data_IF_849757874534
#
_entry.id   IF_849757874534
#
_cell.length_a   1.000
_cell.length_b   1.000
_cell.length_c   1.000
_cell.angle_alpha   90.00
_cell.angle_beta   90.00
_cell.angle_gamma   90.00
#
_symmetry.space_group_name_H-M   'P 1'
#
loop_
_entity.id
_entity.type
_entity.pdbx_description
1 polymer ?
#
# COMPACT_ATOMS: atom_id res chain seq x y z
N UNK A 1 -13.05 22.59 19.50
CA UNK A 1 -13.80 21.76 20.68
C UNK A 1 -14.12 20.36 20.03
N UNK A 2 -14.15 19.26 20.61
CA UNK A 2 -14.14 17.77 20.33
C UNK A 2 -16.20 18.09 21.14
N UNK A 3 -17.29 18.24 20.51
CA UNK A 3 -18.54 17.28 21.18
C UNK A 3 -18.06 16.17 21.27
N UNK A 4 -19.40 15.91 22.85
CA UNK A 4 -18.98 14.12 23.65
C UNK A 4 -19.56 13.16 21.92
N UNK A 5 -19.09 12.29 21.80
CA UNK A 5 -18.92 12.12 20.23
C UNK A 5 -19.75 10.53 20.80
N UNK A 6 -19.77 10.13 21.91
CA UNK A 6 -20.25 8.88 22.43
C UNK A 6 -19.12 8.21 22.42
N UNK A 7 -18.05 8.59 21.73
CA UNK A 7 -16.69 7.39 21.23
C UNK A 7 -15.57 7.57 22.38
N UNK A 8 -15.90 7.88 23.30
CA UNK A 8 -14.79 8.14 24.48
C UNK A 8 -14.17 7.12 25.00
N UNK A 9 -14.94 5.64 24.80
CA UNK A 9 -14.41 4.75 25.23
C UNK A 9 -13.23 3.99 24.63
N UNK A 10 -13.73 3.86 22.81
CA UNK A 10 -12.90 3.83 21.72
C UNK A 10 -11.87 4.99 21.42
N UNK A 11 -11.56 6.49 21.90
CA UNK A 11 -10.53 6.80 21.53
C UNK A 11 -10.02 7.78 22.16
N UNK A 12 -10.12 7.07 24.00
CA UNK A 12 -9.32 8.01 25.38
C UNK A 12 -8.06 7.41 25.40
N UNK A 13 -7.83 7.25 26.24
CA UNK A 13 -6.23 7.37 26.12
C UNK A 13 -5.46 5.87 26.46
N UNK A 14 -6.63 5.17 27.05
CA UNK A 14 -7.20 3.86 26.97
C UNK A 14 -7.71 3.02 26.14
N UNK A 15 -8.44 3.42 25.16
CA UNK A 15 -9.06 3.19 24.04
C UNK A 15 -9.10 2.10 23.69
N UNK A 16 -10.07 1.60 22.95
CA UNK A 16 -9.71 0.32 21.79
C UNK A 16 -8.41 0.68 20.67
N UNK A 17 -8.63 2.09 20.27
CA UNK A 17 -7.57 2.53 19.16
C UNK A 17 -5.93 2.88 19.65
N UNK A 18 -6.02 3.41 21.26
CA UNK A 18 -4.87 3.30 21.41
C UNK A 18 -4.22 2.21 21.90
N UNK A 19 -4.70 1.13 21.86
CA UNK A 19 -4.16 -0.38 22.21
C UNK A 19 -3.80 -0.51 20.83
N UNK A 20 -5.21 -0.63 19.91
CA UNK A 20 -4.56 -1.05 18.37
C UNK A 20 -3.43 -0.33 18.14
N UNK A 21 -3.17 0.86 18.05
CA UNK A 21 -2.00 1.21 17.30
C UNK A 21 -0.67 1.52 18.56
N UNK A 22 -0.87 1.03 19.56
CA UNK A 22 -0.18 1.04 20.66
C UNK A 22 0.38 2.38 21.07
N UNK A 23 -0.19 3.57 21.28
CA UNK A 23 -0.20 4.77 21.42
C UNK A 23 -1.40 5.89 21.86
N UNK A 24 -1.00 5.84 22.86
CA UNK A 24 -2.73 6.87 23.36
C UNK A 24 -2.66 8.19 22.19
N UNK A 25 -3.51 9.21 22.64
CA UNK A 25 -3.99 10.57 21.52
C UNK A 25 -3.10 11.57 22.26
N UNK A 26 -2.88 11.27 23.15
CA UNK A 26 -1.61 11.99 24.39
C UNK A 26 -0.49 11.95 23.46
N UNK A 27 0.00 11.02 23.31
CA UNK A 27 1.42 9.95 22.76
C UNK A 27 1.84 9.33 24.01
N UNK A 28 0.95 9.00 24.82
CA UNK A 28 1.99 8.11 26.46
C UNK A 28 1.95 6.56 25.06
N UNK A 29 2.71 5.85 24.96
CA UNK A 29 2.86 4.56 24.80
C UNK A 29 1.46 3.85 25.85
N UNK A 30 1.31 2.60 24.57
CA UNK A 30 0.24 2.32 25.21
C UNK A 30 0.34 0.36 24.96
N UNK A 31 0.10 -0.44 25.69
CA UNK A 31 -0.28 -1.90 25.49
C UNK A 31 -0.28 -2.25 24.09
N UNK A 32 -0.34 -3.32 23.90
CA UNK A 32 -0.96 -3.54 22.30
C UNK A 32 -2.12 -5.00 22.92
N UNK A 33 -3.06 -4.88 22.34
CA UNK A 33 -4.38 -5.59 22.19
C UNK A 33 -3.83 -6.53 21.61
N UNK A 34 -2.91 -6.88 20.24
CA UNK A 34 -3.21 -8.11 19.56
C UNK A 34 -1.81 -8.15 19.17
N UNK A 35 -1.05 -9.15 19.00
CA UNK A 35 -0.05 -9.61 19.30
C UNK A 35 0.61 -8.98 17.81
N UNK A 36 1.36 -9.70 16.88
CA UNK A 36 1.82 -9.74 15.51
C UNK A 36 0.71 -10.34 14.47
N UNK A 37 -0.21 -11.24 14.98
CA UNK A 37 -1.51 -11.02 14.19
C UNK A 37 -3.13 -9.98 14.60
N UNK A 38 -2.68 -9.11 13.59
CA UNK A 38 -3.48 -7.80 13.89
C UNK A 38 -5.00 -8.45 13.31
N UNK A 39 -6.03 -7.97 13.98
CA UNK A 39 -7.22 -8.23 13.19
C UNK A 39 -7.23 -6.76 12.33
N UNK A 40 -8.59 -7.14 11.14
CA UNK A 40 -9.17 -6.05 9.91
C UNK A 40 -10.33 -6.04 10.88
N UNK A 41 -10.55 -4.71 10.92
CA UNK A 41 -11.99 -4.12 12.11
C UNK A 41 -12.41 -3.62 10.92
N UNK A 42 -13.87 -4.18 11.20
CA UNK A 42 -15.13 -3.54 10.19
C UNK A 42 -16.07 -3.05 11.14
N UNK A 43 -16.19 -2.02 10.85
CA UNK A 43 -17.64 -0.93 11.47
C UNK A 43 -18.63 -0.94 10.15
N UNK A 44 -19.40 -1.70 10.72
CA UNK A 44 -20.88 -2.28 10.29
C UNK A 44 -21.94 -1.14 10.90
N UNK A 45 -23.05 -0.83 10.06
CA UNK A 45 -24.38 -0.12 10.05
C UNK A 45 -25.10 0.80 9.17
N UNK A 46 -25.96 0.99 9.41
CA UNK A 46 -27.04 1.86 8.70
C UNK A 46 -26.53 3.30 8.41
N UNK A 47 -27.02 3.80 7.05
CA UNK A 47 -26.32 5.29 7.01
C UNK A 47 -26.56 6.35 8.53
N UNK A 48 -26.01 6.86 8.37
CA UNK A 48 -26.23 8.20 9.37
C UNK A 48 -25.79 7.72 10.37
N UNK A 49 -24.76 6.50 10.92
CA UNK A 49 -24.46 5.84 12.31
C UNK A 49 -23.59 6.46 12.60
N UNK A 50 -22.46 7.76 12.14
CA UNK A 50 -21.46 8.27 12.27
C UNK A 50 -19.85 7.25 11.85
N UNK A 51 -19.98 6.56 11.47
CA UNK A 51 -19.08 5.64 10.98
C UNK A 51 -17.77 6.49 10.64
N UNK A 52 -18.44 6.69 9.46
CA UNK A 52 -17.40 7.82 8.60
C UNK A 52 -16.61 9.40 9.82
N UNK A 53 -17.49 9.70 10.49
CA UNK A 53 -17.39 10.37 11.84
C UNK A 53 -16.00 9.98 12.78
N UNK A 54 -16.67 8.27 12.61
CA UNK A 54 -15.64 8.26 13.91
C UNK A 54 -13.95 7.74 13.28
N UNK A 55 -13.98 7.27 11.52
CA UNK A 55 -12.75 7.15 11.19
C UNK A 55 -12.60 8.43 11.11
N UNK A 56 -12.82 9.44 11.43
CA UNK A 56 -12.37 11.06 10.98
C UNK A 56 -11.46 11.17 12.29
N UNK A 57 -12.32 11.23 13.42
CA UNK A 57 -11.97 11.26 14.77
C UNK A 57 -10.68 10.32 15.24
N UNK A 58 -10.39 9.39 14.37
CA UNK A 58 -9.23 8.51 15.12
C UNK A 58 -8.54 8.75 14.13
N UNK A 59 -8.55 9.30 12.71
CA UNK A 59 -7.32 10.39 11.91
C UNK A 59 -6.85 11.05 12.97
N UNK A 60 -7.46 11.87 13.16
CA UNK A 60 -7.51 13.48 13.74
C UNK A 60 -6.88 13.41 14.97
N UNK A 61 -6.97 12.41 16.15
CA UNK A 61 -6.22 12.42 17.28
C UNK A 61 -4.99 11.94 17.09
N UNK A 62 -5.31 10.78 16.32
CA UNK A 62 -3.63 10.04 16.25
C UNK A 62 -2.49 10.13 14.89
N UNK A 63 -3.04 10.66 14.07
CA UNK A 63 -2.13 11.36 12.84
C UNK A 63 -1.21 12.45 13.54
N UNK A 64 -1.32 12.95 14.66
CA UNK A 64 0.47 13.56 14.92
C UNK A 64 0.79 12.64 15.59
N UNK A 65 0.53 11.36 16.00
CA UNK A 65 1.62 10.48 16.72
C UNK A 65 1.74 9.17 16.12
N UNK A 66 1.12 8.73 15.31
CA UNK A 66 1.09 7.76 14.64
C UNK A 66 0.90 7.84 12.89
N UNK A 67 1.69 7.43 12.06
CA UNK A 67 1.32 6.96 10.52
C UNK A 67 0.19 6.67 10.30
N UNK A 68 -0.61 7.24 10.50
CA UNK A 68 -2.46 7.17 9.83
C UNK A 68 -3.20 7.77 8.78
N UNK A 69 -3.43 6.83 7.69
CA UNK A 69 -4.16 7.53 6.34
C UNK A 69 -5.35 7.14 5.96
N UNK A 70 -6.32 8.14 6.21
CA UNK A 70 -7.78 8.15 5.99
C UNK A 70 -8.18 7.87 4.42
N UNK A 71 -8.31 7.04 3.97
CA UNK A 71 -8.95 7.12 2.25
C UNK A 71 -10.51 7.22 2.26
N UNK A 72 -11.10 7.45 1.26
CA UNK A 72 -12.03 7.50 1.06
C UNK A 72 -12.68 6.52 0.04
N UNK A 73 -13.10 5.29 -0.10
CA UNK A 73 -12.84 4.17 -1.36
C UNK A 73 -14.13 4.29 -1.97
N UNK A 74 -15.07 5.48 -1.45
CA UNK A 74 -15.70 5.81 -2.25
C UNK A 74 -15.81 6.60 -3.27
N UNK A 75 -14.59 7.65 -3.17
CA UNK A 75 -14.03 8.28 -4.22
C UNK A 75 -13.57 8.30 -5.11
N UNK A 76 -14.78 9.30 -6.64
CA UNK A 76 -14.37 8.89 -8.00
C UNK A 76 -13.12 9.24 -8.39
N UNK A 77 -12.26 10.06 -7.68
CA UNK A 77 -11.13 10.79 -7.82
C UNK A 77 -9.65 9.24 -8.14
N UNK A 78 -9.81 8.39 -7.37
CA UNK A 78 -9.21 7.48 -7.82
C UNK A 78 -9.49 6.70 -9.20
N UNK A 79 -10.64 6.79 -9.84
CA UNK A 79 -10.78 6.35 -10.99
C UNK A 79 -10.54 6.64 -11.92
N UNK A 80 -10.69 8.66 -11.40
CA UNK A 80 -10.72 9.21 -12.41
C UNK A 80 -9.57 9.50 -12.93
N UNK A 81 -8.63 9.55 -11.96
CA UNK A 81 -6.70 9.17 -12.16
C UNK A 81 -6.10 8.44 -12.75
N UNK A 82 -6.73 7.16 -13.04
CA UNK A 82 -6.57 5.82 -13.33
C UNK A 82 -7.20 5.59 -14.96
N UNK A 83 -8.39 6.38 -15.10
CA UNK A 83 -8.80 6.46 -16.64
C UNK A 83 -7.87 6.68 -17.92
N UNK A 84 -7.32 7.58 -17.58
CA UNK A 84 -6.09 8.05 -18.76
C UNK A 84 -5.46 6.96 -19.27
N UNK A 85 -4.94 5.52 -18.46
CA UNK A 85 -3.79 4.81 -18.89
C UNK A 85 -4.51 3.71 -18.21
N UNK A 86 -5.56 2.85 -18.61
CA UNK A 86 -5.98 1.48 -17.91
C UNK A 86 -4.89 0.64 -18.30
N UNK A 87 -4.63 0.50 -18.63
CA UNK A 87 -3.19 -0.63 -19.09
C UNK A 87 -2.47 -0.51 -17.62
N UNK A 88 -1.58 0.80 -17.20
CA UNK A 88 -0.96 1.04 -16.27
C UNK A 88 -1.62 1.48 -15.00
N UNK A 89 -2.62 2.03 -14.77
CA UNK A 89 -3.42 2.56 -13.90
C UNK A 89 -4.71 1.64 -13.20
N UNK A 90 -4.79 1.60 -12.22
CA UNK A 90 -6.36 1.72 -11.35
C UNK A 90 -6.50 2.12 -10.26
N UNK A 91 -8.12 1.86 -10.17
CA UNK A 91 -7.98 3.44 -8.71
C UNK A 91 -7.43 2.13 -7.48
N UNK A 92 -7.20 0.94 -7.50
CA UNK A 92 -6.07 0.58 -6.15
C UNK A 92 -4.95 1.10 -6.43
N UNK A 93 -4.16 1.20 -7.63
CA UNK A 93 -3.13 1.61 -7.74
C UNK A 93 -2.90 2.93 -7.13
N UNK A 94 -3.53 3.79 -7.94
CA UNK A 94 -3.86 5.29 -7.62
C UNK A 94 -4.26 5.44 -6.16
N UNK A 95 -4.78 4.57 -5.23
CA UNK A 95 -5.21 4.76 -3.60
C UNK A 95 -3.86 4.42 -3.06
N UNK A 96 -2.98 3.67 -3.37
CA UNK A 96 -1.64 3.32 -2.80
C UNK A 96 -0.59 3.96 -2.77
N UNK A 97 -0.47 5.23 -4.13
CA UNK A 97 0.59 5.66 -4.85
C UNK A 97 -0.02 6.49 -3.66
N UNK A 98 -1.21 7.59 -3.31
CA UNK A 98 -1.94 8.51 -2.42
C UNK A 98 -1.44 8.05 -0.77
N UNK A 99 -1.72 6.56 -0.76
CA UNK A 99 -0.77 5.90 0.66
C UNK A 99 0.71 6.67 0.97
N UNK A 100 1.26 6.01 -0.07
CA UNK A 100 2.81 6.21 0.06
C UNK A 100 2.99 7.69 -0.02
N UNK A 101 2.66 8.51 -1.09
CA UNK A 101 2.67 9.82 -1.25
C UNK A 101 2.44 10.41 0.30
N UNK A 102 1.30 10.21 1.05
CA UNK A 102 0.90 10.76 2.07
C UNK A 102 1.85 10.42 3.41
N UNK A 103 2.49 8.92 3.44
CA UNK A 103 3.93 8.71 4.39
C UNK A 103 5.21 9.11 4.03
N UNK A 104 5.37 9.43 2.66
CA UNK A 104 6.72 9.81 2.84
C UNK A 104 6.99 11.50 2.74
N UNK A 105 5.49 11.60 3.32
CA UNK A 105 5.75 13.19 3.80
C UNK A 105 5.53 13.36 5.45
N UNK A 106 5.43 12.15 5.92
CA UNK A 106 5.27 11.74 7.46
C UNK A 106 6.58 12.33 8.15
N UNK A 107 6.52 13.20 8.94
CA UNK A 107 7.49 14.05 9.49
C UNK A 107 7.13 13.97 11.17
N UNK A 108 6.14 12.31 11.87
CA UNK A 108 6.63 12.23 12.53
C UNK A 108 7.90 11.68 13.76
N UNK A 109 7.77 10.69 14.28
CA UNK A 109 8.51 10.08 15.05
C UNK A 109 9.15 8.65 13.99
N UNK A 110 10.28 8.75 13.87
CA UNK A 110 10.81 8.06 12.82
C UNK A 110 10.97 8.30 10.97
N UNK A 111 10.63 9.63 10.88
CA UNK A 111 10.75 10.09 9.36
C UNK A 111 9.85 9.46 8.49
N UNK A 112 10.06 10.40 7.38
CA UNK A 112 9.11 9.68 6.19
C UNK A 112 9.60 8.23 6.01
N UNK A 113 8.25 7.51 5.69
CA UNK A 113 8.64 6.20 4.95
C UNK A 113 9.13 6.38 3.56
N UNK A 114 10.01 5.12 3.19
CA UNK A 114 10.38 4.83 1.55
C UNK A 114 9.66 3.54 1.30
N UNK A 115 9.19 3.42 -0.11
CA UNK A 115 8.57 2.22 -0.87
C UNK A 115 8.95 1.54 -2.29
N UNK A 116 10.43 1.12 -1.98
CA UNK A 116 11.46 0.32 -2.69
C UNK A 116 10.62 -1.00 -3.63
N UNK A 117 9.87 -1.62 -2.57
CA UNK A 117 9.08 -2.97 -3.28
C UNK A 117 7.67 -2.32 -4.38
N UNK A 118 6.88 -1.59 -3.44
CA UNK A 118 5.77 -0.67 -3.66
C UNK A 118 6.12 -0.31 -5.54
N UNK A 119 7.10 0.32 -5.40
CA UNK A 119 7.91 1.31 -6.63
C UNK A 119 8.44 0.79 -7.74
N UNK A 120 8.40 -0.70 -7.56
CA UNK A 120 9.50 -1.59 -8.47
C UNK A 120 8.07 -2.17 -8.82
N UNK A 121 7.09 -2.56 -8.25
CA UNK A 121 5.58 -3.54 -9.12
C UNK A 121 5.34 -2.16 -10.00
N UNK A 122 5.39 -0.86 -9.49
CA UNK A 122 4.35 0.16 -9.81
C UNK A 122 5.29 0.66 -11.38
N UNK A 123 6.45 0.59 -11.59
CA UNK A 123 7.55 1.23 -12.60
C UNK A 123 7.08 -0.06 -13.48
N UNK A 124 7.05 -1.33 -12.93
CA UNK A 124 6.98 -2.49 -14.08
C UNK A 124 5.57 -2.26 -14.47
N UNK A 125 4.46 -2.33 -14.05
CA UNK A 125 3.14 -1.92 -14.51
C UNK A 125 2.91 -0.45 -15.66
N UNK A 126 3.62 0.16 -14.93
CA UNK A 126 4.23 1.34 -16.22
C UNK A 126 4.42 0.93 -17.47
N UNK A 127 4.54 0.17 -17.61
CA UNK A 127 5.16 -0.58 -19.11
C UNK A 127 3.86 -0.87 -20.15
N UNK A 128 2.33 -0.51 -19.42
CA UNK A 128 1.09 -0.98 -19.88
C UNK A 128 0.85 0.11 -20.66
N UNK A 129 1.43 0.95 -20.48
CA UNK A 129 0.83 2.71 -21.26
C UNK A 129 0.29 2.48 -22.14
N UNK A 130 -0.89 3.14 -22.80
CA UNK A 130 -1.14 2.82 -24.16
C UNK A 130 0.00 3.31 -25.29
N UNK A 131 0.74 4.37 -25.18
CA UNK A 131 1.74 4.97 -26.18
C UNK A 131 3.05 3.49 -25.94
N UNK A 132 3.39 2.71 -25.55
CA UNK A 132 4.32 2.07 -25.46
C UNK A 132 6.05 2.38 -25.52
N UNK A 133 5.98 3.75 -25.97
CA UNK A 133 7.47 3.93 -26.10
C UNK A 133 7.91 4.45 -24.42
N UNK A 134 9.38 4.04 -25.24
CA UNK A 134 10.32 4.22 -22.99
C UNK A 134 10.07 5.55 -23.12
N UNK A 135 9.98 6.64 -23.67
CA UNK A 135 9.35 8.21 -22.77
C UNK A 135 8.03 8.00 -22.07
N UNK A 136 7.20 7.08 -22.82
CA UNK A 136 5.91 7.08 -21.90
C UNK A 136 5.51 6.51 -20.77
N UNK A 137 6.88 5.40 -21.08
CA UNK A 137 6.98 4.20 -19.85
C UNK A 137 7.54 5.45 -18.36
N UNK A 138 8.47 5.80 -18.92
CA UNK A 138 9.45 6.60 -17.74
C UNK A 138 9.01 8.07 -17.67
N UNK A 139 7.71 8.63 -18.42
CA UNK A 139 7.06 9.67 -17.50
C UNK A 139 5.81 8.89 -16.35
N UNK A 140 5.22 7.89 -17.25
CA UNK A 140 4.61 7.28 -15.85
C UNK A 140 5.23 7.09 -15.08
N UNK A 141 6.19 6.01 -14.87
CA UNK A 141 7.38 5.93 -13.77
C UNK A 141 7.62 6.80 -12.85
N UNK A 142 7.67 8.19 -13.69
CA UNK A 142 8.49 9.38 -13.06
C UNK A 142 6.82 10.20 -11.90
N UNK A 143 6.26 9.93 -12.31
CA UNK A 143 4.53 10.41 -11.89
C UNK A 143 4.54 9.63 -10.53
N UNK A 144 4.71 8.58 -10.24
CA UNK A 144 5.23 7.78 -8.70
C UNK A 144 6.19 8.83 -7.89
N UNK A 145 6.89 9.14 -8.77
CA UNK A 145 8.52 10.23 -7.66
C UNK A 145 7.94 11.44 -7.53
N UNK A 146 7.24 12.21 -8.10
CA UNK A 146 6.49 13.39 -7.92
C UNK A 146 5.90 13.47 -6.31
N UNK A 147 6.39 12.82 -5.65
CA UNK A 147 5.94 12.95 -4.10
C UNK A 147 7.21 12.97 -3.45
N UNK A 148 7.07 14.70 -2.94
CA UNK A 148 8.03 15.32 -2.18
C UNK A 148 8.93 13.97 -1.24
N UNK A 149 9.90 13.71 -1.82
CA UNK A 149 11.01 12.95 -0.87
C UNK A 149 11.44 14.14 -0.13
N UNK A 150 10.85 15.31 0.21
CA UNK A 150 11.72 16.39 1.03
C UNK A 150 12.76 16.36 1.64
N UNK A 151 14.12 16.75 1.61
CA UNK A 151 15.47 16.13 2.66
C UNK A 151 15.20 16.87 3.49
N UNK A 152 15.20 15.96 4.72
CA UNK A 152 15.98 16.46 6.34
C UNK A 152 16.82 14.98 6.63
N UNK A 153 17.80 15.10 6.12
CA UNK A 153 18.87 14.51 7.10
C UNK A 153 20.31 13.93 6.17
N UNK A 154 21.41 14.92 6.40
CA UNK A 154 22.35 14.90 6.48
C UNK A 154 22.38 13.54 7.14
N UNK A 155 23.40 12.49 6.34
CA UNK A 155 23.30 10.91 7.37
C UNK A 155 22.82 10.07 7.25
N UNK A 156 22.35 8.79 6.72
CA UNK A 156 22.34 7.50 7.05
C UNK A 156 21.41 7.00 5.73
N UNK A 157 22.10 6.22 4.95
CA UNK A 157 21.83 5.93 3.54
C UNK A 157 20.35 5.20 3.71
N UNK A 158 19.44 5.45 3.06
CA UNK A 158 18.43 4.53 2.07
C UNK A 158 17.40 5.38 1.30
N UNK A 159 16.97 7.13 1.64
CA UNK A 159 16.30 7.66 0.77
C UNK A 159 17.04 8.43 0.01
N UNK A 160 18.44 9.08 -0.25
CA UNK A 160 18.76 9.69 -1.12
C UNK A 160 18.80 8.55 -2.46
N UNK A 161 18.98 7.49 -1.92
CA UNK A 161 19.37 6.03 -3.01
C UNK A 161 18.33 6.21 -4.22
N UNK A 162 17.21 6.27 -3.93
CA UNK A 162 16.48 6.17 -5.23
C UNK A 162 16.18 7.44 -6.03
N UNK A 163 16.10 8.61 -5.40
CA UNK A 163 16.06 9.40 -5.89
C UNK A 163 17.14 9.97 -6.84
N UNK A 164 18.57 9.58 -7.07
CA UNK A 164 19.37 9.63 -7.99
C UNK A 164 19.62 8.33 -8.51
N UNK A 165 19.10 7.27 -8.67
CA UNK A 165 19.02 6.07 -9.18
C UNK A 165 17.86 6.03 -10.61
N UNK A 166 16.78 6.89 -9.96
CA UNK A 166 15.49 7.01 -10.95
C UNK A 166 15.76 7.91 -11.71
N UNK A 167 15.50 8.92 -11.25
CA UNK A 167 15.19 10.72 -12.33
C UNK A 167 16.55 10.82 -13.17
N UNK A 168 17.60 10.09 -12.95
CA UNK A 168 18.68 10.02 -13.80
C UNK A 168 19.13 9.08 -14.91
N UNK A 169 19.07 7.92 -14.03
CA UNK A 169 19.47 6.43 -14.85
C UNK A 169 18.07 5.62 -15.80
N UNK A 170 17.44 5.86 -14.97
CA UNK A 170 16.27 5.33 -15.68
C UNK A 170 15.74 5.37 -16.90
N UNK A 171 15.10 7.41 -16.67
CA UNK A 171 15.10 8.32 -18.09
C UNK A 171 16.37 8.21 -19.02
N UNK A 172 17.61 8.26 -18.56
CA UNK A 172 18.43 8.46 -19.86
C UNK A 172 18.46 7.13 -20.26
N UNK A 173 18.83 5.86 -19.35
CA UNK A 173 18.80 4.49 -20.05
C UNK A 173 17.43 4.01 -21.24
N UNK A 174 16.14 4.70 -20.63
CA UNK A 174 15.24 4.40 -21.46
C UNK A 174 15.25 5.06 -22.82
N UNK A 175 15.36 6.30 -22.78
CA UNK A 175 16.03 7.54 -23.70
C UNK A 175 16.76 7.12 -24.98
N UNK A 176 18.48 6.47 -24.07
CA UNK A 176 19.16 6.15 -25.25
C UNK A 176 18.73 4.52 -25.60
N UNK A 177 18.40 4.05 -24.73
CA UNK A 177 17.52 2.57 -25.69
C UNK A 177 16.75 2.67 -26.60
N UNK A 178 15.71 3.81 -26.40
CA UNK A 178 14.53 4.09 -27.06
C UNK A 178 15.41 4.66 -28.48
N UNK A 179 16.27 4.78 -28.76
CA UNK A 179 16.91 5.42 -30.26
C UNK A 179 17.43 4.41 -31.01
N UNK A 180 17.61 3.18 -30.02
CA UNK A 180 17.60 1.92 -30.74
C UNK A 180 17.13 0.62 -30.37
N UNK A 181 15.62 0.65 -29.89
CA UNK A 181 14.61 -0.62 -29.80
C UNK A 181 13.03 -0.09 -30.25
N UNK A 182 12.76 -1.19 -31.14
CA UNK A 182 11.72 -1.11 -31.81
C UNK A 182 10.67 -0.66 -30.13
N UNK A 183 9.29 -0.18 -31.17
CA UNK A 183 8.28 0.04 -29.51
C UNK A 183 7.69 -0.97 -29.32
N UNK A 184 8.13 -2.27 -29.29
CA UNK A 184 7.73 -3.69 -28.40
C UNK A 184 7.66 -3.17 -27.21
N UNK A 185 6.59 -3.49 -25.90
CA UNK A 185 6.81 -3.32 -24.79
C UNK A 185 7.61 -4.58 -24.08
N UNK A 186 8.17 -5.54 -24.49
CA UNK A 186 8.82 -6.83 -23.94
C UNK A 186 10.43 -6.04 -24.11
N UNK A 187 10.74 -5.59 -24.81
CA UNK A 187 12.20 -4.54 -24.86
C UNK A 187 12.39 -3.60 -23.80
N UNK A 188 11.02 -2.99 -23.79
CA UNK A 188 11.05 -2.04 -22.83
C UNK A 188 11.28 -2.82 -21.28
N UNK A 189 9.91 -3.32 -21.48
CA UNK A 189 10.30 -4.29 -19.91
C UNK A 189 11.50 -5.13 -19.49
N UNK A 190 12.36 -5.65 -20.30
CA UNK A 190 13.75 -5.83 -20.32
C UNK A 190 14.73 -4.79 -19.96
N UNK A 191 14.48 -3.69 -21.04
CA UNK A 191 15.74 -2.71 -20.25
C UNK A 191 15.29 -1.89 -19.04
N UNK A 192 13.75 -2.14 -18.50
CA UNK A 192 13.59 -1.51 -17.19
C UNK A 192 13.89 -1.94 -15.84
N UNK A 193 13.64 -3.92 -16.05
CA UNK A 193 14.21 -4.70 -15.58
C UNK A 193 15.73 -4.79 -15.26
N UNK A 194 16.41 -4.73 -16.39
CA UNK A 194 18.16 -4.63 -16.09
C UNK A 194 18.30 -3.14 -15.24
N UNK A 195 17.68 -2.28 -15.69
CA UNK A 195 18.05 -1.10 -15.01
C UNK A 195 18.11 -0.96 -13.26
N UNK A 196 16.36 -1.35 -13.11
CA UNK A 196 15.90 -1.44 -11.53
C UNK A 196 16.72 -2.62 -11.25
N UNK A 197 17.12 -3.62 -11.45
CA UNK A 197 18.38 -4.61 -10.71
C UNK A 197 19.47 -3.98 -10.60
N UNK A 198 20.25 -3.84 -11.98
CA UNK A 198 21.97 -3.12 -11.81
C UNK A 198 21.69 -2.08 -11.13
N UNK A 199 20.79 -0.97 -11.02
CA UNK A 199 20.97 0.07 -9.97
C UNK A 199 21.16 -0.54 -8.51
N UNK A 200 20.22 -1.44 -7.95
CA UNK A 200 19.90 -1.87 -6.69
C UNK A 200 21.41 -2.22 -6.27
N UNK A 201 21.91 -1.86 -4.71
CA UNK A 201 22.59 -2.23 -3.67
C UNK A 201 21.85 -3.80 -3.21
N UNK A 202 23.44 -4.95 -3.20
CA UNK A 202 22.80 -6.25 -2.87
C UNK A 202 21.43 -6.52 -2.00
N UNK A 203 21.75 -5.79 -1.02
CA UNK A 203 20.45 -5.71 -0.11
C UNK A 203 19.22 -5.55 -0.37
N UNK A 204 19.09 -4.53 -1.60
CA UNK A 204 17.96 -4.36 -2.27
C UNK A 204 17.43 -4.91 -3.71
N UNK A 205 18.32 -5.76 -4.22
CA UNK A 205 18.30 -7.12 -5.54
C UNK A 205 17.50 -8.31 -4.27
N UNK A 206 18.25 -8.21 -3.06
CA UNK A 206 17.98 -9.48 -2.06
C UNK A 206 15.99 -9.55 -1.80
N UNK A 207 15.78 -8.13 -1.37
CA UNK A 207 14.53 -8.15 -0.75
C UNK A 207 13.43 -7.96 -1.64
N UNK A 208 14.34 -6.97 -3.43
CA UNK A 208 12.83 -7.49 -4.31
C UNK A 208 13.05 -9.05 -5.08
N UNK A 209 13.91 -9.74 -4.82
CA UNK A 209 14.39 -11.12 -5.27
C UNK A 209 13.29 -12.16 -3.98
N UNK A 210 13.09 -11.38 -2.80
CA UNK A 210 12.38 -12.50 -1.96
C UNK A 210 10.63 -12.43 -2.82
N UNK A 211 10.73 -11.07 -2.24
CA UNK A 211 8.85 -10.37 -2.45
C UNK A 211 8.68 -10.84 -4.00
N UNK A 212 9.64 -10.43 -5.26
CA UNK A 212 8.63 -11.07 -6.95
C UNK A 212 9.20 -12.07 -7.11
N UNK A 213 10.31 -12.80 -6.25
CA UNK A 213 10.33 -14.14 -6.59
C UNK A 213 9.41 -15.32 -6.14
N UNK A 214 8.25 -14.51 -4.99
CA UNK A 214 7.17 -15.25 -4.23
C UNK A 214 5.86 -14.76 -5.04
N UNK A 215 6.09 -13.93 -6.29
CA UNK A 215 4.73 -13.79 -7.23
C UNK A 215 4.38 -15.29 -7.80
N UNK A 216 2.70 -15.39 -7.73
CA UNK A 216 2.35 -16.43 -8.40
C UNK A 216 3.03 -16.77 -10.27
N UNK A 217 3.57 -17.96 -10.10
CA UNK A 217 3.89 -17.92 -11.48
C UNK A 217 5.17 -17.82 -11.32
N UNK A 218 5.89 -16.79 -10.63
CA UNK A 218 7.52 -16.70 -10.65
C UNK A 218 8.22 -17.50 -10.30
N UNK A 219 8.02 -19.34 -9.98
CA UNK A 219 9.38 -19.48 -9.45
C UNK A 219 10.82 -19.65 -8.54
N UNK A 220 10.88 -18.35 -7.91
CA UNK A 220 11.66 -18.04 -7.44
C UNK A 220 12.06 -16.89 -8.01
N UNK A 221 12.06 -16.57 -9.36
CA UNK A 221 12.69 -15.64 -9.87
C UNK A 221 12.44 -14.15 -10.14
N UNK A 222 12.36 -13.29 -9.57
CA UNK A 222 11.92 -12.00 -9.59
C UNK A 222 11.46 -11.05 -10.72
N UNK A 223 12.87 -11.20 -11.88
CA UNK A 223 12.17 -10.70 -13.19
C UNK A 223 11.21 -11.52 -13.78
N UNK A 224 10.82 -12.08 -13.42
CA UNK A 224 9.39 -13.36 -14.51
C UNK A 224 8.77 -12.90 -13.74
N UNK A 225 8.16 -12.90 -11.82
CA UNK A 225 7.89 -12.24 -11.14
C UNK A 225 7.00 -10.74 -11.79
N UNK A 226 7.62 -9.92 -11.64
CA UNK A 226 7.48 -8.54 -12.32
C UNK A 226 7.12 -8.31 -13.49
N UNK A 227 7.25 -9.76 -14.76
CA UNK A 227 6.84 -9.41 -15.62
C UNK A 227 5.37 -10.00 -16.10
N UNK A 228 5.10 -11.10 -15.40
CA UNK A 228 3.62 -11.64 -14.63
C UNK A 228 3.13 -10.46 -14.25
N UNK A 229 3.38 -10.04 -13.03
CA UNK A 229 2.45 -8.85 -12.43
C UNK A 229 2.01 -7.95 -13.50
N UNK A 230 3.01 -7.40 -14.31
CA UNK A 230 2.56 -6.55 -15.37
C UNK A 230 1.46 -7.22 -16.30
N UNK A 231 2.37 -8.73 -16.59
CA UNK A 231 0.85 -8.87 -18.08
C UNK A 231 -0.27 -9.36 -17.15
N UNK A 232 -0.30 -9.92 -15.77
CA UNK A 232 -1.92 -10.19 -15.15
C UNK A 232 -2.60 -8.47 -15.13
N UNK A 233 -1.96 -7.59 -14.33
CA UNK A 233 -2.17 -6.54 -14.57
C UNK A 233 -2.69 -5.32 -15.97
N UNK A 234 -2.30 -5.86 -16.96
CA UNK A 234 -3.02 -5.77 -18.16
C UNK A 234 -3.91 -6.19 -18.97
N UNK A 235 -3.84 -7.58 -18.39
CA UNK A 235 -5.46 -8.60 -18.79
C UNK A 235 -6.30 -8.02 -18.23
N UNK A 236 -6.40 -7.54 -16.97
CA UNK A 236 -7.61 -7.26 -16.55
C UNK A 236 -8.29 -8.05 -15.90
N UNK A 237 -9.50 -8.22 -15.12
CA UNK A 237 -10.14 -9.14 -14.54
C UNK A 237 -9.45 -9.62 -13.52
N UNK A 238 -9.63 -11.17 -12.98
CA UNK A 238 -9.12 -11.32 -11.95
C UNK A 238 -7.57 -11.35 -11.32
N UNK A 239 -6.93 -11.45 -12.63
CA UNK A 239 -5.92 -11.24 -13.01
C UNK A 239 -5.10 -9.92 -11.89
N UNK A 240 -5.67 -8.97 -13.08
CA UNK A 240 -5.59 -7.12 -12.31
C UNK A 240 -5.89 -7.59 -10.84
N UNK A 241 -6.64 -8.11 -10.56
CA UNK A 241 -6.80 -8.45 -8.66
C UNK A 241 -5.96 -8.95 -7.89
N UNK A 242 -5.06 -9.96 -8.61
CA UNK A 242 -3.86 -10.70 -7.79
C UNK A 242 -2.54 -9.46 -8.04
N UNK A 243 -2.79 -8.97 -8.94
CA UNK A 243 -1.47 -8.03 -9.38
C UNK A 243 -1.68 -6.67 -8.50
N UNK A 244 -2.98 -6.12 -8.34
CA UNK A 244 -3.45 -4.98 -7.40
C UNK A 244 -3.13 -5.37 -6.18
N UNK A 245 -3.63 -6.93 -5.56
CA UNK A 245 -3.34 -7.21 -4.19
C UNK A 245 -2.19 -7.49 -3.73
N UNK A 246 -1.09 -7.90 -4.66
CA UNK A 246 0.18 -8.28 -4.36
C UNK A 246 1.00 -7.02 -4.46
N UNK A 247 0.56 -5.61 -5.30
CA UNK A 247 0.93 -4.61 -4.35
C UNK A 247 0.68 -3.65 -3.54
N UNK A 248 -0.77 -4.39 -3.01
CA UNK A 248 -1.05 -3.73 -1.47
C UNK A 248 -0.14 -4.08 -0.70
N UNK A 249 0.23 -5.80 -0.51
CA UNK A 249 1.10 -6.20 0.26
C UNK A 249 2.58 -5.92 -0.28
N UNK A 250 3.32 -5.30 -1.81
CA UNK A 250 4.55 -5.17 -1.13
C UNK A 250 4.38 -3.56 -0.78
N UNK A 251 3.58 -2.44 -0.18
CA UNK A 251 3.07 -1.83 0.76
C UNK A 251 3.36 -1.81 2.21
N UNK A 252 2.83 -3.31 2.22
CA UNK A 252 2.44 -3.32 3.79
C UNK A 252 3.95 -3.48 4.19
N UNK A 253 4.73 -4.36 3.29
CA UNK A 253 5.35 -5.04 3.55
C UNK A 253 6.62 -3.62 3.44
N UNK A 254 7.06 -2.52 2.30
CA UNK A 254 7.70 -1.49 2.73
C UNK A 254 7.20 -1.15 4.07
N UNK A 255 6.18 -0.60 4.50
CA UNK A 255 5.76 -0.15 6.29
C UNK A 255 6.58 -1.30 6.99
N UNK A 256 6.49 -2.60 6.87
CA UNK A 256 6.98 -3.25 8.14
C UNK A 256 8.62 -3.34 8.18
N UNK A 257 9.10 -3.03 6.92
CA UNK A 257 10.14 -3.02 6.61
C UNK A 257 11.15 -1.77 7.33
N UNK A 258 10.25 -0.81 7.31
CA UNK A 258 10.86 0.55 8.07
C UNK A 258 10.29 0.82 9.25
N UNK A 259 10.34 -0.08 10.25
CA UNK A 259 9.61 -0.62 11.09
C UNK A 259 10.89 -1.49 12.11
N UNK A 260 10.91 -2.32 11.20
CA UNK A 260 12.62 -3.60 11.57
C UNK A 260 13.56 -3.20 11.18
N UNK A 261 13.45 -2.21 10.45
CA UNK A 261 14.58 -1.52 10.16
C UNK A 261 15.64 -1.29 11.55
N UNK A 262 16.98 -0.91 12.01
CA UNK A 262 17.53 -1.06 13.46
C UNK A 262 17.56 0.65 13.38
N UNK A 263 17.23 1.91 13.08
CA UNK A 263 16.84 3.32 13.30
C UNK A 263 15.31 3.08 13.45
N UNK A 264 14.67 2.37 12.73
CA UNK A 264 13.16 2.44 13.05
C UNK A 264 12.71 1.60 14.31
N UNK A 265 13.36 0.83 14.62
CA UNK A 265 13.41 -0.19 16.04
C UNK A 265 13.32 0.88 17.59
N UNK A 266 14.41 1.54 16.82
CA UNK A 266 14.85 2.83 17.60
C UNK A 266 13.81 4.00 17.88
N UNK A 267 13.22 3.88 16.74
CA UNK A 267 12.78 5.82 16.54
C UNK A 267 11.15 5.63 15.99
N UNK A 268 10.46 4.61 15.89
CA UNK A 268 9.58 5.11 15.18
C UNK A 268 8.92 3.99 16.65
N UNK A 269 7.23 4.61 17.24
CA UNK A 269 6.65 4.08 18.16
C UNK A 269 4.82 3.94 17.47
N UNK A 270 4.39 3.14 17.84
CA UNK A 270 3.02 2.56 17.64
C UNK A 270 2.95 2.14 16.63
N UNK A 271 2.02 1.98 15.94
CA UNK A 271 1.64 0.96 14.29
C UNK A 271 1.11 1.78 13.49
N UNK A 272 1.52 2.05 12.31
CA UNK A 272 1.09 2.35 11.34
C UNK A 272 -0.73 1.44 10.62
N UNK A 273 -1.38 2.94 10.76
CA UNK A 273 -2.85 2.65 9.87
C UNK A 273 -3.55 3.23 8.79
N UNK A 274 -4.34 2.54 8.64
CA UNK A 274 -5.12 2.38 7.24
C UNK A 274 -6.77 2.38 7.37
N UNK A 275 -6.91 3.51 7.79
CA UNK A 275 -8.40 3.82 7.62
C UNK A 275 -9.47 4.20 6.40
N UNK A 276 -10.34 2.99 6.05
CA UNK A 276 -11.08 2.94 4.57
C UNK A 276 -12.30 3.20 4.93
N UNK A 277 -12.94 4.33 4.45
CA UNK A 277 -14.20 4.53 4.48
C UNK A 277 -14.97 4.25 3.43
N UNK A 278 -15.76 3.58 3.46
CA UNK A 278 -16.81 3.03 2.63
C UNK A 278 -16.51 2.07 1.95
N UNK A 279 -15.75 1.14 2.68
CA UNK A 279 -15.14 -0.47 1.78
C UNK A 279 -15.99 -1.52 1.55
N UNK A 280 -17.41 -0.91 1.77
CA UNK A 280 -18.53 -1.86 0.91
C UNK A 280 -18.04 -0.83 -0.63
N UNK A 281 -17.47 -0.64 -0.73
CA UNK A 281 -16.89 -0.04 -2.48
C UNK A 281 -16.46 -0.78 -2.83
N UNK A 282 -16.05 -1.14 -4.46
CA UNK A 282 -15.25 -2.05 -5.20
C UNK A 282 -13.41 -1.96 -4.70
N UNK A 283 -13.16 -0.28 -4.41
CA UNK A 283 -12.10 -0.20 -4.27
C UNK A 283 -11.83 -0.90 -2.66
N UNK A 284 -12.84 -0.76 -1.68
CA UNK A 284 -12.52 -1.00 0.00
C UNK A 284 -12.29 -2.51 -0.38
N UNK A 285 -13.44 -3.53 -0.90
CA UNK A 285 -13.34 -4.68 -1.17
C UNK A 285 -12.11 -5.17 -1.41
N UNK A 286 -11.61 -4.86 -2.82
CA UNK A 286 -10.57 -5.29 -2.95
C UNK A 286 -9.56 -5.47 -1.67
N UNK A 287 -9.32 -3.56 -1.36
CA UNK A 287 -8.01 -4.09 -0.25
C UNK A 287 -8.21 -4.79 0.68
N UNK A 288 -9.49 -4.93 1.12
CA UNK A 288 -9.48 -6.16 2.31
C UNK A 288 -10.06 -7.28 2.22
N UNK A 289 -10.26 -7.53 0.94
CA UNK A 289 -9.84 -9.12 0.67
C UNK A 289 -8.60 -9.52 0.27
N UNK A 290 -7.53 -8.33 -0.19
CA UNK A 290 -6.60 -8.48 0.29
C UNK A 290 -5.25 -8.89 1.24
N UNK A 291 -5.68 -7.78 2.14
CA UNK A 291 -4.72 -8.33 3.48
C UNK A 291 -5.89 -9.38 4.14
N UNK A 292 -6.74 -9.48 3.90
CA UNK A 292 -7.29 -11.14 4.71
C UNK A 292 -6.90 -11.89 4.34
N UNK A 293 -6.67 -12.11 2.71
CA UNK A 293 -6.31 -13.78 2.02
C UNK A 293 -4.84 -13.17 2.73
N UNK A 294 -4.06 -12.12 2.36
CA UNK A 294 -2.56 -12.49 3.02
C UNK A 294 -2.14 -13.06 4.57
N UNK A 295 -3.12 -12.10 5.03
CA UNK A 295 -2.86 -12.54 6.51
C UNK A 295 -3.44 -14.44 6.88
N UNK A 296 -4.53 -14.29 6.20
CA UNK A 296 -4.74 -16.01 6.24
C UNK A 296 -3.79 -16.67 5.97
N UNK A 297 -2.85 -15.82 4.60
CA UNK A 297 -1.65 -17.07 4.16
C UNK A 297 -0.53 -16.80 5.26
N UNK A 298 -0.33 -16.49 6.42
CA UNK A 298 0.64 -16.22 7.02
C UNK A 298 1.45 -15.16 6.78
N UNK A 299 1.12 -14.52 6.25
CA UNK A 299 1.86 -13.06 5.81
C UNK A 299 1.41 -12.36 6.84
N UNK A 300 1.88 -11.71 7.94
CA UNK A 300 1.52 -10.92 9.23
C UNK A 300 2.52 -9.47 9.16
N UNK A 301 1.72 -8.77 9.23
CA UNK A 301 2.15 -7.05 9.29
C UNK A 301 1.64 -6.42 10.31
N UNK A 302 2.09 -5.00 11.18
CA UNK A 302 1.80 -4.75 12.09
C UNK A 302 0.88 -3.22 11.46
N UNK A 303 0.48 -3.53 10.18
CA UNK A 303 -0.39 -2.33 9.80
C UNK A 303 -1.87 -2.33 10.45
N UNK A 304 -2.46 -1.28 11.06
CA UNK A 304 -4.01 -1.07 11.61
C UNK A 304 -4.70 -1.17 10.32
N UNK A 305 -5.92 -2.48 10.34
CA UNK A 305 -6.69 -1.78 8.91
C UNK A 305 -8.16 -1.65 9.35
N UNK A 306 -9.03 -0.60 9.28
CA UNK A 306 -10.33 -0.49 9.96
C UNK A 306 -11.16 0.28 8.66
N UNK A 307 -11.91 -0.53 8.03
CA UNK A 307 -13.10 -0.27 7.13
C UNK A 307 -14.00 -0.09 8.09
N UNK A 308 -14.84 1.13 7.53
CA UNK A 308 -16.46 1.26 7.26
C UNK A 308 -17.18 0.57 6.30
N UNK A 309 -18.23 0.02 6.57
CA UNK A 309 -19.48 -0.23 5.86
C UNK A 309 -20.84 -0.26 6.22
N UNK A 310 -21.80 0.68 4.70
CA UNK A 310 -22.69 0.61 5.28
C UNK A 310 -24.16 -0.81 4.88
N UNK A 311 -24.01 -1.31 5.33
CA UNK A 311 -24.48 -2.72 5.47
C UNK A 311 -24.49 -3.43 6.40
N UNK A 312 -25.80 -3.52 6.60
CA UNK A 312 -26.23 -4.43 8.25
C UNK A 312 -25.52 -6.22 8.05
N UNK A 313 -25.29 -6.64 7.31
CA UNK A 313 -24.97 -7.56 7.07
C UNK A 313 -23.26 -7.85 7.79
N UNK A 314 -23.15 -7.57 8.50
CA UNK A 314 -21.81 -8.08 9.03
C UNK A 314 -20.67 -7.60 8.67
N UNK A 315 -20.21 -7.36 7.18
CA UNK A 315 -19.44 -7.71 6.56
C UNK A 315 -19.27 -9.02 5.47
N UNK A 316 -20.48 -9.39 5.48
CA UNK A 316 -20.83 -10.89 4.42
C UNK A 316 -20.40 -11.12 3.08
N UNK A 317 -20.41 -9.44 2.96
CA UNK A 317 -19.70 -9.41 1.52
C UNK A 317 -18.33 -9.37 1.03
N UNK A 318 -17.52 -9.40 2.36
CA UNK A 318 -15.64 -9.93 2.17
C UNK A 318 -15.80 -11.22 1.99
N UNK A 319 -17.26 -12.01 2.10
CA UNK A 319 -16.81 -13.68 2.21
C UNK A 319 -17.50 -13.88 0.75
N UNK A 320 -18.34 -13.37 0.41
CA UNK A 320 -18.99 -13.78 -1.40
C UNK A 320 -18.53 -14.52 -2.24
N UNK A 321 -18.14 -15.45 -2.06
CA UNK A 321 -17.42 -17.23 -2.08
C UNK A 321 -17.19 -18.44 -0.88
N UNK A 322 -17.49 -17.95 -0.12
CA UNK A 322 -17.68 -19.31 0.77
C UNK A 322 -19.17 -19.42 0.91
N UNK A 323 -19.39 -20.82 0.87
CA UNK A 323 -21.00 -20.95 1.35
C UNK A 323 -21.01 -21.07 2.60
N UNK A 324 -22.26 -20.05 3.10
CA UNK A 324 -22.85 -20.60 4.58
C UNK A 324 -22.66 -22.14 5.06
N UNK A 325 -21.22 -22.01 5.65
CA UNK A 325 -21.35 -23.34 6.35
C UNK A 325 -21.96 -22.99 7.87
N UNK A 326 -23.86 -24.39 7.53
CA UNK A 326 -23.96 -24.11 8.66
C UNK A 326 -23.85 -24.39 9.91
N UNK A 327 -23.14 -23.62 10.72
CA UNK A 327 -22.43 -23.46 11.60
C UNK A 327 -23.43 -23.92 12.52
N UNK A 328 -23.65 -25.20 12.56
CA UNK A 328 -24.76 -25.97 13.69
C UNK A 328 -24.09 -25.68 15.35
N UNK A 329 -24.84 -25.07 16.15
CA UNK A 329 -24.24 -25.07 17.27
C UNK A 329 -24.12 -26.11 18.19
N UNK A 330 -23.18 -25.75 19.03
CA UNK A 330 -22.38 -26.94 19.92
C UNK A 330 -23.86 -27.19 20.70
N UNK A 331 -23.78 -28.87 20.91
CA UNK A 331 -25.01 -29.27 22.03
C UNK A 331 -24.40 -28.91 23.16
#
# INVERSE_FOLDING_TARGET
MCEELGFEKLLGEEGFFARLFGRAPSGAGRDLLYGPDLPVVLLTGGPGMGKGRLLRAVRDRFAAKVPVIHLDCASPVYADRAEPEPGARSAATEALVEVARRLCTWQGTGGSFAFPRLFAGLAMIATGVAEGTPEAVATEAERYEDLPQKQRLRGLGAGDFWRGVLRGTIRNLLTTLGQALDPYSAAVSNALLDALFESLAPRGRAELGRIYGAYPGAAGQPRIGLRILAADFRAGGEAREVAESFLFRALREDLEAAYAAPIGWLRRVGRPGLLLDHAESPLGERLLRAVLTDRRGGQRDRVVIVGTARRPDGGAFLHGGLPPEEVTPPA
#
